data_IF_554206606132
#
_entry.id   IF_554206606132
#
_cell.length_a   1.000
_cell.length_b   1.000
_cell.length_c   1.000
_cell.angle_alpha   90.00
_cell.angle_beta   90.00
_cell.angle_gamma   90.00
#
_symmetry.space_group_name_H-M   'P 1'
#
loop_
_entity.id
_entity.type
_entity.pdbx_description
1 polymer ?
#
# COMPACT_ATOMS: atom_id res chain seq x y z
N UNK A 1 -9.39 -10.86 4.87
CA UNK A 1 -8.20 -10.17 4.20
C UNK A 1 -7.38 -10.46 5.05
N UNK A 2 -5.63 -10.87 4.72
CA UNK A 2 -4.84 -10.89 5.59
C UNK A 2 -3.59 -10.00 5.43
N UNK A 3 -2.65 -10.59 6.80
CA UNK A 3 -0.84 -10.15 6.69
C UNK A 3 -0.49 -11.08 7.09
N UNK A 4 0.78 -11.55 6.29
CA UNK A 4 1.90 -12.25 7.16
C UNK A 4 2.76 -11.70 6.56
N UNK A 5 3.48 -12.31 8.17
CA UNK A 5 5.28 -11.57 8.27
C UNK A 5 6.04 -12.71 8.68
N UNK A 6 7.30 -12.91 7.84
CA UNK A 6 7.83 -14.05 8.42
C UNK A 6 9.06 -12.74 9.09
N UNK A 7 9.25 -14.08 10.77
CA UNK A 7 10.59 -13.42 11.22
C UNK A 7 11.36 -14.67 11.16
N UNK A 8 12.59 -14.33 11.57
CA UNK A 8 13.39 -15.38 11.92
C UNK A 8 14.26 -15.71 12.75
N UNK A 9 13.79 -14.61 13.79
CA UNK A 9 14.39 -14.94 15.28
C UNK A 9 13.33 -15.02 16.20
N UNK A 10 13.53 -15.27 17.54
CA UNK A 10 12.34 -15.28 18.76
C UNK A 10 12.51 -14.49 19.59
N UNK A 11 13.41 -13.34 19.09
CA UNK A 11 13.47 -11.93 19.77
C UNK A 11 12.58 -11.50 20.22
N UNK A 12 11.54 -11.11 19.15
CA UNK A 12 10.21 -10.56 19.55
C UNK A 12 9.24 -11.00 19.58
N UNK A 13 8.98 -12.41 19.59
CA UNK A 13 7.72 -13.41 19.41
C UNK A 13 6.99 -13.16 20.54
N UNK A 14 7.28 -12.93 21.86
CA UNK A 14 6.40 -12.57 23.00
C UNK A 14 5.69 -11.23 23.02
N UNK A 15 6.66 -10.27 22.38
CA UNK A 15 5.97 -8.89 22.02
C UNK A 15 4.81 -8.67 21.03
N UNK A 16 4.80 -9.88 19.60
CA UNK A 16 3.92 -10.00 18.51
C UNK A 16 3.48 -11.13 19.40
N UNK A 17 3.02 -11.83 19.73
CA UNK A 17 2.49 -12.27 20.14
C UNK A 17 1.38 -12.00 21.53
N UNK A 18 1.45 -11.01 21.83
CA UNK A 18 1.12 -9.64 23.39
C UNK A 18 0.37 -8.92 22.14
N UNK A 19 0.38 -8.73 20.82
CA UNK A 19 -0.16 -7.58 20.24
C UNK A 19 -1.42 -7.97 19.60
N UNK A 20 -2.54 -7.53 20.12
CA UNK A 20 -3.55 -7.92 19.77
C UNK A 20 -4.47 -6.87 19.36
N UNK A 21 -4.58 -6.00 17.85
CA UNK A 21 -5.27 -5.07 17.85
C UNK A 21 -6.82 -5.61 17.92
N UNK A 22 -7.85 -4.43 17.75
CA UNK A 22 -9.31 -4.71 17.78
C UNK A 22 -9.90 -4.94 16.05
N UNK A 23 -10.55 -6.11 16.39
CA UNK A 23 -11.26 -6.85 15.00
C UNK A 23 -10.52 -7.27 13.90
N UNK A 24 -9.33 -8.31 14.54
CA UNK A 24 -8.14 -8.65 13.90
C UNK A 24 -8.04 -10.00 14.72
N UNK A 25 -7.82 -11.01 13.70
CA UNK A 25 -7.74 -12.32 14.59
C UNK A 25 -6.05 -12.41 14.14
N UNK A 26 -5.49 -12.84 15.08
CA UNK A 26 -3.91 -12.85 15.33
C UNK A 26 -3.59 -14.49 15.62
N UNK A 27 -2.64 -15.23 14.55
CA UNK A 27 -2.28 -16.47 14.81
C UNK A 27 -0.45 -16.49 14.63
N UNK A 28 0.19 -17.68 15.16
CA UNK A 28 1.74 -17.73 15.27
C UNK A 28 2.04 -18.97 14.35
N UNK A 29 2.70 -18.89 13.55
CA UNK A 29 2.78 -20.55 12.61
C UNK A 29 4.55 -20.85 13.10
N UNK A 30 4.71 -21.94 14.03
CA UNK A 30 6.14 -22.03 14.30
C UNK A 30 6.48 -22.62 12.53
N UNK A 31 7.64 -22.28 11.92
CA UNK A 31 8.47 -23.62 11.00
C UNK A 31 9.23 -24.14 11.12
N UNK A 32 8.66 -26.06 11.33
CA UNK A 32 9.63 -26.63 11.91
C UNK A 32 11.12 -26.80 11.56
N UNK A 33 11.72 -27.34 12.32
CA UNK A 33 13.29 -27.41 12.67
C UNK A 33 14.02 -26.20 12.29
N UNK A 34 13.47 -25.33 13.14
CA UNK A 34 13.60 -23.97 12.42
C UNK A 34 13.67 -22.56 14.08
N UNK A 35 14.31 -21.74 13.99
CA UNK A 35 13.69 -20.26 14.57
C UNK A 35 13.24 -19.18 14.17
N UNK A 36 12.54 -20.36 12.95
CA UNK A 36 12.05 -19.23 11.60
C UNK A 36 10.60 -19.34 12.15
N UNK A 37 9.54 -18.31 12.09
CA UNK A 37 8.01 -17.90 12.28
C UNK A 37 6.93 -16.96 11.27
N UNK A 38 6.06 -17.57 11.66
CA UNK A 38 4.54 -16.96 10.73
C UNK A 38 3.81 -16.27 11.48
N UNK A 39 3.63 -14.69 11.69
CA UNK A 39 2.78 -14.19 12.02
C UNK A 39 1.35 -13.95 11.02
N UNK A 40 0.32 -14.40 11.48
CA UNK A 40 -0.82 -14.25 10.55
C UNK A 40 -1.37 -13.22 11.03
N UNK A 41 -2.66 -12.05 10.34
CA UNK A 41 -3.44 -11.07 11.06
C UNK A 41 -4.27 -11.11 9.66
N UNK A 42 -5.29 -11.93 10.60
CA UNK A 42 -6.72 -11.54 9.43
C UNK A 42 -8.04 -10.32 9.95
N UNK A 43 -8.29 -9.57 9.24
CA UNK A 43 -9.61 -9.10 9.63
C UNK A 43 -10.80 -10.12 8.26
N UNK A 44 -11.81 -9.55 9.04
CA UNK A 44 -13.16 -10.32 8.64
C UNK A 44 -13.56 -9.36 7.22
N UNK A 45 -13.77 -10.23 6.18
CA UNK A 45 -14.33 -9.54 4.70
C UNK A 45 -13.21 -8.43 4.29
N UNK A 46 -13.73 -8.30 2.83
CA UNK A 46 -12.88 -7.11 1.87
C UNK A 46 -13.35 -5.95 1.78
N UNK A 47 -12.92 -5.15 2.39
CA UNK A 47 -14.09 -4.47 2.40
C UNK A 47 -12.71 -3.12 2.91
N UNK A 48 -12.91 -1.79 2.72
CA UNK A 48 -12.33 -0.38 3.35
C UNK A 48 -11.96 -0.46 4.58
N UNK A 49 -13.34 -0.59 5.45
CA UNK A 49 -12.99 -0.90 7.30
C UNK A 49 -11.63 -1.97 7.51
N UNK A 50 -11.87 -2.89 6.55
CA UNK A 50 -11.08 -4.09 6.94
C UNK A 50 -9.61 -4.15 6.36
N UNK A 51 -9.54 -3.11 5.35
CA UNK A 51 -8.40 -2.81 4.81
C UNK A 51 -7.34 -1.63 5.62
N UNK A 52 -8.16 -1.24 6.21
CA UNK A 52 -7.84 0.09 7.17
C UNK A 52 -7.10 -0.43 8.51
N UNK A 53 -7.82 -1.03 9.10
CA UNK A 53 -7.63 -1.90 9.97
C UNK A 53 -6.46 -2.69 9.89
N UNK A 54 -6.18 -3.49 8.80
CA UNK A 54 -4.99 -4.22 8.71
C UNK A 54 -3.49 -3.29 8.12
N UNK A 55 -3.81 -2.24 7.27
CA UNK A 55 -2.71 -1.54 7.22
C UNK A 55 -2.38 -0.88 8.56
N UNK A 56 -2.75 -0.48 9.69
CA UNK A 56 -2.71 0.17 10.64
C UNK A 56 -1.62 -0.66 11.17
N UNK A 57 -2.39 -2.24 11.48
CA UNK A 57 -1.42 -3.49 12.16
C UNK A 57 0.21 -3.58 11.43
N UNK A 58 -0.21 -3.43 9.78
CA UNK A 58 1.03 -3.91 9.48
C UNK A 58 1.99 -2.11 9.35
N UNK A 59 1.69 -0.78 9.79
CA UNK A 59 2.32 -0.14 9.90
C UNK A 59 3.11 -0.22 11.61
N UNK A 60 2.21 -0.83 11.96
CA UNK A 60 3.05 -1.13 13.52
C UNK A 60 3.81 -2.29 13.59
N UNK A 61 3.63 -3.13 12.66
CA UNK A 61 4.56 -4.10 12.72
C UNK A 61 6.18 -4.11 11.86
N UNK A 62 5.58 -3.41 10.98
CA UNK A 62 7.19 -3.06 10.45
C UNK A 62 7.94 -1.81 10.33
N UNK A 63 6.98 -1.00 11.20
CA UNK A 63 8.07 -0.14 12.00
C UNK A 63 9.01 -0.32 13.03
N UNK A 64 8.04 -1.43 13.99
CA UNK A 64 8.83 -1.87 15.55
C UNK A 64 9.81 -2.93 15.19
N UNK A 65 9.26 -4.07 14.03
CA UNK A 65 10.19 -5.22 14.38
C UNK A 65 10.68 -5.17 12.90
N UNK A 66 10.42 -4.98 12.07
CA UNK A 66 10.84 -4.56 10.25
C UNK A 66 11.11 -6.34 9.75
N UNK A 67 9.91 -7.04 9.77
CA UNK A 67 9.94 -8.73 9.60
C UNK A 67 9.63 -8.66 7.64
N UNK A 68 10.21 -9.62 7.32
CA UNK A 68 10.01 -10.44 5.84
C UNK A 68 8.06 -10.21 5.56
N UNK A 69 7.36 -9.21 4.85
CA UNK A 69 6.28 -8.84 4.48
C UNK A 69 6.25 -10.29 3.45
N UNK A 70 5.30 -11.54 3.76
CA UNK A 70 5.18 -11.98 2.92
C UNK A 70 3.55 -12.26 1.96
N UNK A 71 2.10 -11.78 3.14
CA UNK A 71 1.54 -10.98 2.21
C UNK A 71 1.14 -9.89 2.74
N UNK A 72 0.26 -8.91 1.71
CA UNK A 72 -0.06 -7.53 2.30
C UNK A 72 -1.27 -7.81 1.34
N UNK A 73 -2.40 -7.57 1.66
CA UNK A 73 -3.67 -7.58 0.95
C UNK A 73 -4.35 -6.11 1.57
N UNK A 74 -4.21 -5.68 2.52
CA UNK A 74 -4.41 -4.15 2.86
C UNK A 74 -3.85 -3.46 1.40
N UNK A 75 -2.45 -3.67 1.39
CA UNK A 75 -1.82 -2.52 -0.02
C UNK A 75 -2.58 -2.95 -1.01
N UNK A 76 -2.63 -4.47 -1.17
CA UNK A 76 -3.21 -4.60 -2.65
C UNK A 76 -4.73 -4.34 -2.85
N UNK A 77 -5.62 -4.15 -1.95
CA UNK A 77 -6.92 -3.61 -1.84
C UNK A 77 -6.80 -2.20 -2.36
N UNK A 78 -6.49 -1.46 -1.47
CA UNK A 78 -5.88 -0.12 -1.65
C UNK A 78 -5.41 0.39 -3.23
N UNK A 79 -4.39 -0.50 -3.56
CA UNK A 79 -4.13 -0.48 -4.98
C UNK A 79 -4.93 -0.34 -5.97
N UNK A 80 -6.09 -1.69 -6.03
CA UNK A 80 -7.01 -1.92 -6.58
C UNK A 80 -8.00 -1.11 -6.56
N UNK A 81 -8.76 -1.00 -5.58
CA UNK A 81 -9.89 0.44 -5.14
C UNK A 81 -9.40 1.81 -5.37
N UNK A 82 -7.75 2.55 -5.84
CA UNK A 82 -7.80 3.49 -5.79
C UNK A 82 -7.28 4.04 -7.07
N UNK A 83 -6.85 3.04 -7.65
CA UNK A 83 -6.25 3.25 -9.22
C UNK A 83 -6.76 3.78 -9.99
N UNK A 84 -7.82 3.32 -10.39
CA UNK A 84 -8.99 4.78 -11.17
C UNK A 84 -8.92 5.94 -11.05
N UNK A 85 -8.57 6.82 -9.58
CA UNK A 85 -9.37 7.59 -9.32
C UNK A 85 -8.09 8.69 -9.28
N UNK A 86 -6.67 7.69 -9.40
CA UNK A 86 -5.27 8.49 -9.55
C UNK A 86 -5.29 8.32 -11.02
N UNK A 87 -5.84 7.57 -11.84
CA UNK A 87 -5.21 7.51 -13.35
C UNK A 87 -6.57 8.39 -13.66
N UNK A 88 -7.91 8.29 -13.07
CA UNK A 88 -8.77 9.97 -13.43
C UNK A 88 -8.11 11.52 -13.41
N UNK A 89 -7.61 11.59 -12.11
CA UNK A 89 -6.88 12.82 -11.46
C UNK A 89 -5.50 12.98 -12.65
N UNK A 90 -5.10 12.10 -13.03
CA UNK A 90 -3.58 12.70 -14.41
C UNK A 90 -4.19 12.95 -15.52
N UNK A 91 -5.75 12.15 -16.11
CA UNK A 91 -5.91 12.64 -17.09
C UNK A 91 -6.51 14.19 -16.80
N UNK A 92 -7.06 14.69 -16.11
CA UNK A 92 -7.77 16.01 -15.80
C UNK A 92 -6.73 17.04 -15.46
N UNK A 93 -5.65 16.57 -15.17
CA UNK A 93 -4.19 17.60 -14.67
C UNK A 93 -3.68 17.82 -16.17
N UNK A 94 -3.12 16.44 -16.68
CA UNK A 94 -2.36 16.77 -18.46
C UNK A 94 -3.20 17.89 -18.99
N UNK A 95 -5.30 17.54 -19.23
CA UNK A 95 -5.70 18.51 -19.82
C UNK A 95 -6.03 19.87 -19.36
N UNK A 96 -5.92 20.23 -18.15
CA UNK A 96 -5.55 21.43 -17.91
C UNK A 96 -4.05 22.40 -17.82
N UNK A 97 -2.97 21.24 -18.00
CA UNK A 97 -1.39 21.69 -18.84
C UNK A 97 -2.08 21.79 -19.74
N UNK A 98 -2.66 21.15 -20.57
CA UNK A 98 -2.50 21.42 -22.29
C UNK A 98 -3.59 22.85 -22.36
N UNK A 99 -4.78 22.60 -21.68
CA UNK A 99 -5.39 24.25 -22.09
C UNK A 99 -4.45 25.84 -21.63
N UNK A 100 -4.08 25.24 -20.57
CA UNK A 100 -3.18 26.33 -20.11
C UNK A 100 -1.95 26.98 -20.86
N UNK A 101 -1.03 26.09 -21.51
CA UNK A 101 -0.40 26.52 -22.80
C UNK A 101 -0.42 27.01 -24.14
N UNK A 102 -2.09 26.26 -24.24
CA UNK A 102 -3.21 26.88 -25.40
C UNK A 102 -3.38 28.75 -25.44
N UNK A 103 -3.91 28.84 -23.88
CA UNK A 103 -4.81 29.91 -24.00
C UNK A 103 -3.66 31.10 -23.66
N UNK A 104 -2.23 30.64 -23.38
CA UNK A 104 -0.90 31.59 -23.41
C UNK A 104 -0.55 32.35 -24.64
N UNK A 105 -1.29 31.92 -25.97
CA UNK A 105 -1.45 32.86 -27.10
C UNK A 105 0.32 32.98 -27.64
N UNK A 106 0.88 31.72 -27.04
CA UNK A 106 2.29 32.03 -27.28
C UNK A 106 3.02 31.18 -28.70
N UNK A 107 3.75 32.01 -29.46
CA UNK A 107 4.46 31.31 -30.68
C UNK A 107 4.95 30.23 -30.45
N UNK A 108 5.48 29.26 -29.20
CA UNK A 108 5.87 28.09 -28.86
C UNK A 108 4.58 27.10 -27.80
N UNK A 109 3.43 27.10 -27.85
CA UNK A 109 2.35 26.68 -27.46
C UNK A 109 2.33 25.42 -27.87
N UNK A 110 2.85 25.41 -28.94
CA UNK A 110 2.29 24.17 -29.61
C UNK A 110 3.66 22.81 -29.27
N UNK A 111 4.59 23.39 -28.99
CA UNK A 111 5.61 23.00 -28.58
C UNK A 111 5.44 22.53 -26.98
N UNK A 112 5.13 23.59 -26.58
CA UNK A 112 5.23 22.76 -25.00
C UNK A 112 4.09 22.24 -24.55
N UNK A 113 3.06 22.12 -25.43
CA UNK A 113 2.27 20.89 -25.58
C UNK A 113 2.73 19.32 -25.92
N UNK A 114 3.19 19.32 -27.01
CA UNK A 114 4.66 18.12 -27.60
C UNK A 114 5.67 18.17 -26.30
N UNK A 115 6.32 18.95 -25.49
CA UNK A 115 6.90 18.48 -24.09
C UNK A 115 6.39 18.07 -22.96
N UNK A 116 4.94 18.49 -23.14
CA UNK A 116 4.28 17.77 -21.78
C UNK A 116 3.82 16.55 -22.31
N UNK A 117 3.40 16.14 -23.36
CA UNK A 117 2.91 15.24 -23.96
C UNK A 117 4.18 13.40 -23.74
N UNK A 118 5.17 14.12 -23.53
CA UNK A 118 6.48 13.50 -23.89
C UNK A 118 7.14 13.26 -22.31
N UNK A 119 6.23 14.02 -21.33
CA UNK A 119 6.55 13.81 -19.77
C UNK A 119 5.63 12.45 -19.28
N UNK A 120 6.12 11.96 -18.41
CA UNK A 120 5.58 10.98 -17.39
C UNK A 120 5.18 11.77 -15.95
N UNK A 121 3.81 12.01 -16.15
CA UNK A 121 3.27 12.79 -15.08
C UNK A 121 2.78 11.90 -14.06
N UNK A 122 3.19 10.47 -14.06
CA UNK A 122 2.42 9.71 -12.99
C UNK A 122 3.65 9.46 -11.88
#
# INVERSE_FOLDING_TARGET
MKQEYLFVEDTHKAEVESYRPENVRCSIQNIEDSSCWIAVYEASGENFQSAKTLSKTNGYITSKFNPTILTNESAAYFNKSLYPYFNEFERKLRKLLYLKSALQHDATASQNIKELESKDLG
#
